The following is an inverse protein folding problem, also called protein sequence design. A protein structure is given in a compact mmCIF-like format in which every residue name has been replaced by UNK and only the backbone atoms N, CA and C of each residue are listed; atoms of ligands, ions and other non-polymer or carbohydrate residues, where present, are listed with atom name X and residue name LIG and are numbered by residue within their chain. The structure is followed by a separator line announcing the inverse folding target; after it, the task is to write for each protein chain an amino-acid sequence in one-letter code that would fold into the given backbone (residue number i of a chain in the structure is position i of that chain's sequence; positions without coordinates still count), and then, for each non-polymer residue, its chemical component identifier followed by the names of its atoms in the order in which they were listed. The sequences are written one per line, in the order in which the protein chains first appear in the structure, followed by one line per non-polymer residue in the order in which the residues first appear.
data_IF_500157298501
#
_entry.id   IF_500157298501
#
_cell.length_a   1.000
_cell.length_b   1.000
_cell.length_c   1.000
_cell.angle_alpha   90.00
_cell.angle_beta   90.00
_cell.angle_gamma   90.00
#
_symmetry.space_group_name_H-M   'P 1'
#
loop_
_entity.id
_entity.type
_entity.pdbx_description
1 polymer ?
#
# COMPACT_ATOMS: atom_id res chain seq x y z
N UNK A 1 -3.35 55.66 25.85
CA UNK A 1 -1.92 54.96 24.93
C UNK A 1 -1.76 53.22 24.94
N UNK A 2 -3.03 52.48 24.94
CA UNK A 2 -3.16 51.27 24.58
C UNK A 2 -3.71 50.57 23.16
N UNK A 3 -4.52 51.30 22.25
CA UNK A 3 -5.04 50.71 21.54
C UNK A 3 -4.09 51.06 20.02
N UNK A 4 -2.89 51.85 20.26
CA UNK A 4 -2.28 51.96 18.60
C UNK A 4 -1.36 50.89 18.50
N UNK A 5 -0.87 49.72 19.53
CA UNK A 5 -0.17 48.52 19.90
C UNK A 5 -0.71 47.74 19.37
N UNK A 6 -2.26 47.41 18.93
CA UNK A 6 -2.82 46.63 18.65
C UNK A 6 -3.00 46.44 16.76
N UNK A 7 -2.66 47.78 16.25
CA UNK A 7 -3.30 47.56 14.80
C UNK A 7 -1.61 47.31 13.93
N UNK A 8 -0.51 47.61 14.93
CA UNK A 8 1.08 47.50 14.25
C UNK A 8 1.41 46.00 14.51
N UNK A 9 0.88 45.35 15.54
CA UNK A 9 1.21 43.52 15.62
C UNK A 9 0.88 42.68 14.26
N UNK A 10 -0.95 43.40 14.42
CA UNK A 10 -1.25 42.84 12.69
C UNK A 10 -1.14 43.28 11.60
N UNK A 11 -0.60 44.21 11.12
CA UNK A 11 0.08 44.82 10.14
C UNK A 11 0.92 44.25 9.85
N UNK A 12 1.78 43.84 10.81
CA UNK A 12 3.17 43.34 10.66
C UNK A 12 3.20 41.67 10.28
N UNK A 13 2.36 41.05 10.92
CA UNK A 13 1.97 39.81 10.92
C UNK A 13 1.38 39.45 9.28
N UNK A 14 0.43 40.28 8.65
CA UNK A 14 -0.40 40.34 7.59
C UNK A 14 0.79 40.18 6.39
N UNK A 15 2.18 41.19 6.62
CA UNK A 15 3.39 41.05 5.69
C UNK A 15 4.21 40.06 5.90
N UNK A 16 3.71 39.24 6.87
CA UNK A 16 5.16 38.35 7.09
C UNK A 16 4.46 37.02 6.36
N UNK A 17 2.66 36.90 6.12
CA UNK A 17 2.33 35.62 5.62
C UNK A 17 2.23 36.16 3.84
N UNK A 18 2.84 37.36 3.45
CA UNK A 18 2.48 37.41 2.11
C UNK A 18 4.09 37.78 1.42
N UNK A 19 4.97 38.06 1.93
CA UNK A 19 6.39 37.18 1.74
C UNK A 19 6.70 35.61 1.36
N UNK A 20 6.07 34.93 2.47
CA UNK A 20 6.04 33.71 2.04
C UNK A 20 5.51 33.10 0.75
N UNK A 21 4.51 33.21 0.14
CA UNK A 21 4.20 33.12 -1.38
C UNK A 21 4.91 33.47 -2.55
N UNK A 22 5.70 34.39 -2.36
CA UNK A 22 6.79 34.98 -3.32
C UNK A 22 8.02 34.82 -3.79
N UNK A 23 8.50 33.28 -2.36
CA UNK A 23 9.72 32.43 -3.65
C UNK A 23 9.88 32.41 -4.70
N UNK A 24 10.56 33.09 -5.55
CA UNK A 24 10.99 32.29 -6.75
C UNK A 24 11.52 31.28 -6.36
N UNK A 25 11.13 30.38 -7.02
CA UNK A 25 11.64 29.05 -7.02
C UNK A 25 12.96 29.17 -7.36
N UNK A 26 13.81 28.80 -6.82
CA UNK A 26 15.18 28.52 -7.34
C UNK A 26 15.24 27.70 -8.19
N UNK A 27 14.94 27.85 -9.63
CA UNK A 27 15.40 27.15 -10.42
C UNK A 27 16.95 27.55 -10.89
N UNK A 28 17.55 26.99 -10.03
CA UNK A 28 19.28 26.20 -10.88
C UNK A 28 18.23 25.38 -11.49
N UNK A 29 19.01 24.95 -12.75
CA UNK A 29 18.64 23.63 -13.17
C UNK A 29 19.85 22.78 -12.43
N UNK A 30 19.73 22.42 -11.55
CA UNK A 30 20.28 21.07 -11.00
C UNK A 30 20.65 19.96 -12.40
N UNK A 31 21.09 19.99 -13.11
CA UNK A 31 21.72 19.02 -14.27
C UNK A 31 21.56 17.81 -12.97
N UNK A 32 20.15 17.31 -12.80
CA UNK A 32 19.77 15.38 -12.56
C UNK A 32 21.52 15.32 -12.52
N UNK A 33 22.48 14.66 -12.36
CA UNK A 33 23.33 13.77 -13.05
C UNK A 33 22.40 12.36 -13.62
N UNK A 34 22.04 12.62 -15.18
CA UNK A 34 21.21 11.48 -15.45
C UNK A 34 22.45 10.17 -15.10
N UNK A 35 21.64 9.15 -13.64
CA UNK A 35 21.70 7.84 -13.22
C UNK A 35 22.37 7.17 -14.74
N UNK A 36 23.26 6.84 -15.79
CA UNK A 36 23.29 6.03 -16.46
C UNK A 36 23.33 5.11 -15.85
N UNK A 37 21.37 4.11 -15.81
CA UNK A 37 21.05 3.15 -15.73
C UNK A 37 22.05 1.82 -16.20
N UNK A 38 22.99 1.96 -15.33
CA UNK A 38 23.65 0.52 -15.88
C UNK A 38 23.11 -0.43 -16.27
N UNK A 39 23.75 -0.99 -17.67
CA UNK A 39 23.03 -2.14 -17.99
C UNK A 39 23.04 -3.19 -17.70
N UNK A 40 22.13 -3.42 -16.58
CA UNK A 40 22.25 -4.51 -15.82
C UNK A 40 21.09 -5.46 -16.94
N UNK A 41 21.54 -7.19 -16.99
CA UNK A 41 21.31 -8.11 -17.89
C UNK A 41 19.70 -7.40 -17.61
N UNK A 42 18.96 -7.09 -18.80
CA UNK A 42 17.81 -6.29 -19.31
C UNK A 42 16.99 -7.54 -18.98
N UNK A 43 16.61 -8.47 -17.84
CA UNK A 43 15.53 -9.31 -18.01
C UNK A 43 13.88 -8.07 -18.38
N UNK A 44 13.23 -9.20 -19.33
CA UNK A 44 12.70 -8.85 -19.49
C UNK A 44 11.68 -7.80 -18.69
N UNK A 45 10.39 -7.59 -18.76
CA UNK A 45 9.90 -6.41 -17.90
C UNK A 45 8.52 -8.00 -17.48
N UNK A 46 8.58 -8.79 -18.45
CA UNK A 46 7.78 -10.15 -18.12
C UNK A 46 8.36 -11.27 -17.17
N UNK A 47 9.91 -11.32 -17.28
CA UNK A 47 10.41 -11.99 -16.58
C UNK A 47 11.26 -11.65 -15.18
N UNK A 48 11.07 -9.93 -15.15
CA UNK A 48 11.11 -8.96 -13.78
C UNK A 48 9.96 -9.21 -13.25
N UNK A 49 8.60 -9.11 -13.51
CA UNK A 49 7.14 -9.14 -13.20
C UNK A 49 7.06 -11.04 -12.56
N UNK A 50 7.27 -11.97 -13.27
CA UNK A 50 7.63 -13.16 -12.72
C UNK A 50 8.19 -13.37 -11.09
N UNK A 51 9.65 -13.05 -11.67
CA UNK A 51 10.01 -12.80 -10.23
C UNK A 51 9.60 -12.33 -9.08
N UNK A 52 8.60 -10.54 -8.92
CA UNK A 52 8.51 -10.30 -8.34
C UNK A 52 6.82 -11.07 -7.94
N UNK A 53 6.41 -11.70 -8.39
CA UNK A 53 5.05 -12.50 -8.08
C UNK A 53 5.85 -13.65 -7.13
N UNK A 54 6.43 -14.11 -7.71
CA UNK A 54 7.53 -15.25 -6.99
C UNK A 54 7.88 -15.27 -5.88
N UNK A 55 8.58 -13.86 -5.32
CA UNK A 55 9.44 -13.38 -4.30
C UNK A 55 8.45 -12.92 -3.15
N UNK A 56 7.67 -11.97 -3.52
CA UNK A 56 6.36 -11.46 -2.43
C UNK A 56 5.67 -12.39 -2.36
N UNK A 57 5.28 -13.51 -2.48
CA UNK A 57 4.45 -15.18 -2.28
C UNK A 57 2.86 -14.16 -2.50
N UNK A 58 2.89 -14.00 -4.23
CA UNK A 58 1.58 -13.08 -4.24
C UNK A 58 0.34 -14.71 -4.41
N UNK A 59 1.21 -15.49 -4.55
CA UNK A 59 0.27 -16.83 -5.09
C UNK A 59 -0.40 -17.69 -3.72
N UNK A 60 -0.17 -17.08 -2.33
CA UNK A 60 -0.18 -17.63 -1.38
C UNK A 60 -1.34 -17.07 -0.65
N UNK A 61 -2.12 -16.07 -1.34
CA UNK A 61 -3.13 -15.08 -0.94
C UNK A 61 -4.37 -15.38 -2.27
N UNK A 62 -3.44 -14.69 -3.42
CA UNK A 62 -4.25 -14.49 -4.94
C UNK A 62 -4.33 -15.58 -5.52
N UNK A 63 -3.77 -17.17 -4.81
CA UNK A 63 -4.06 -18.38 -6.04
C UNK A 63 -5.09 -18.96 -4.84
N UNK A 64 -6.26 -19.68 -5.47
CA UNK A 64 -7.06 -20.36 -4.91
C UNK A 64 -6.44 -21.87 -4.72
N UNK A 65 -6.62 -22.27 -3.37
CA UNK A 65 -5.75 -23.77 -3.42
C UNK A 65 -6.78 -24.90 -3.95
N UNK A 66 -6.13 -25.90 -4.23
CA UNK A 66 -6.56 -27.25 -4.25
C UNK A 66 -6.09 -28.22 -3.17
N UNK A 67 -7.06 -29.42 -3.26
CA UNK A 67 -6.02 -30.52 -2.49
C UNK A 67 -4.82 -31.05 -3.60
N UNK A 68 -3.84 -31.10 -3.20
CA UNK A 68 -2.83 -31.40 -3.97
C UNK A 68 -1.89 -32.80 -3.27
N UNK A 69 -1.26 -33.50 -3.95
CA UNK A 69 -0.34 -34.69 -2.85
C UNK A 69 0.04 -34.32 -1.40
N UNK A 70 0.69 -33.01 -1.28
CA UNK A 70 1.32 -32.69 -0.12
C UNK A 70 0.41 -31.54 0.58
N UNK A 71 -1.18 -31.91 0.44
CA UNK A 71 -1.78 -30.81 1.29
C UNK A 71 -2.62 -29.93 0.28
N UNK A 72 -2.94 -28.30 0.86
CA UNK A 72 -3.52 -27.23 -0.14
C UNK A 72 -2.15 -26.63 -0.52
N UNK A 73 -2.55 -26.99 -2.25
CA UNK A 73 -1.53 -26.32 -3.07
C UNK A 73 -1.70 -25.51 -4.04
N UNK A 74 -1.33 -24.55 -4.86
CA UNK A 74 -2.03 -23.26 -5.30
C UNK A 74 -2.02 -24.06 -6.84
N UNK A 75 -3.58 -23.85 -7.03
CA UNK A 75 -4.17 -23.84 -8.38
C UNK A 75 -3.92 -23.32 -9.44
N UNK A 76 -2.64 -23.59 -10.09
CA UNK A 76 -2.04 -22.74 -10.95
C UNK A 76 -2.76 -22.78 -12.13
N UNK A 77 -4.27 -23.44 -12.91
CA UNK A 77 -5.21 -23.19 -13.49
C UNK A 77 -5.62 -21.82 -13.55
N UNK A 78 -5.77 -21.11 -11.92
CA UNK A 78 -6.27 -20.00 -11.57
C UNK A 78 -5.33 -19.05 -11.26
N UNK A 79 -4.17 -19.20 -11.38
CA UNK A 79 -3.55 -18.43 -11.16
C UNK A 79 -3.36 -17.05 -10.26
N UNK A 80 -3.58 -15.79 -9.35
CA UNK A 80 -3.46 -14.82 -9.84
C UNK A 80 -4.87 -14.64 -9.77
N UNK A 81 -6.36 -15.50 -9.33
CA UNK A 81 -7.82 -15.03 -9.91
C UNK A 81 -7.89 -14.29 -8.16
N UNK A 82 -7.64 -14.34 -7.24
CA UNK A 82 -8.30 -14.20 -5.88
C UNK A 82 -9.28 -14.93 -5.55
N UNK A 83 -9.86 -14.55 -4.72
CA UNK A 83 -10.63 -15.78 -3.68
C UNK A 83 -11.97 -16.19 -4.78
N UNK A 84 -12.51 -17.57 -4.90
CA UNK A 84 -13.24 -18.10 -5.51
C UNK A 84 -14.61 -17.04 -5.01
N UNK A 85 -15.17 -16.45 -5.57
CA UNK A 85 -16.93 -15.62 -5.29
C UNK A 85 -17.64 -16.65 -5.43
N UNK A 86 -17.74 -17.97 -5.30
CA UNK A 86 -18.63 -19.30 -5.42
C UNK A 86 -18.71 -20.00 -3.90
N UNK A 87 -17.55 -19.22 -3.24
CA UNK A 87 -17.32 -19.63 -2.11
C UNK A 87 -17.88 -19.42 -0.80
N UNK A 88 -18.65 -20.23 -0.11
CA UNK A 88 -19.27 -20.08 1.15
C UNK A 88 -18.93 -20.03 2.62
N UNK A 89 -18.05 -18.97 3.03
CA UNK A 89 -17.55 -18.64 4.12
C UNK A 89 -18.05 -19.12 5.66
N UNK A 90 -17.75 -19.94 6.15
CA UNK A 90 -18.07 -20.13 7.73
C UNK A 90 -18.76 -19.16 8.29
N UNK A 91 -19.80 -19.39 9.11
CA UNK A 91 -20.19 -17.79 10.04
C UNK A 91 -18.95 -18.03 10.90
N UNK A 92 -19.17 -16.65 11.52
CA UNK A 92 -18.13 -16.28 12.58
C UNK A 92 -18.88 -16.81 13.93
N UNK A 93 -18.27 -17.31 14.66
CA UNK A 93 -19.02 -17.90 16.31
C UNK A 93 -19.38 -16.30 16.62
N UNK A 94 -20.14 -15.89 17.88
CA UNK A 94 -20.70 -14.46 18.41
C UNK A 94 -19.93 -14.37 19.52
N UNK A 95 -19.10 -12.96 19.93
CA UNK A 95 -18.54 -12.90 21.05
C UNK A 95 -17.09 -13.49 21.22
N UNK A 96 -16.46 -14.02 19.99
CA UNK A 96 -14.93 -14.26 19.20
C UNK A 96 -14.25 -12.63 19.25
N UNK A 97 -14.94 -12.03 18.93
CA UNK A 97 -14.03 -10.46 18.72
C UNK A 97 -14.97 -9.59 19.24
N UNK A 98 -14.21 -8.72 20.56
CA UNK A 98 -14.64 -7.70 21.09
C UNK A 98 -13.53 -6.61 21.46
N UNK A 99 -14.01 -5.69 21.46
CA UNK A 99 -12.99 -4.83 22.13
C UNK A 99 -11.51 -5.27 22.77
N UNK A 100 -11.87 -6.16 23.76
CA UNK A 100 -10.84 -6.87 24.64
C UNK A 100 -10.23 -8.28 23.90
N UNK A 101 -10.63 -8.46 22.63
CA UNK A 101 -10.62 -9.94 22.24
C UNK A 101 -10.66 -10.01 20.61
N UNK A 102 -9.52 -10.33 20.28
CA UNK A 102 -8.55 -9.95 18.99
C UNK A 102 -8.76 -11.11 18.01
N UNK A 103 -9.20 -11.60 17.17
CA UNK A 103 -9.13 -12.91 16.63
C UNK A 103 -9.40 -12.62 14.94
N UNK A 104 -8.58 -13.76 14.39
CA UNK A 104 -8.41 -13.42 13.08
C UNK A 104 -8.81 -14.72 12.09
N UNK A 105 -9.92 -14.99 11.83
CA UNK A 105 -10.60 -15.61 10.12
C UNK A 105 -10.16 -15.95 9.15
N UNK A 106 -9.61 -16.44 8.76
CA UNK A 106 -9.51 -16.56 7.33
C UNK A 106 -9.95 -17.98 6.43
N UNK A 107 -10.47 -18.06 5.33
CA UNK A 107 -10.50 -19.59 4.70
C UNK A 107 -9.59 -20.08 3.95
N UNK A 108 -9.90 -21.32 3.40
CA UNK A 108 -8.67 -22.47 3.47
C UNK A 108 -7.40 -21.83 2.01
N UNK A 109 -8.26 -20.77 1.25
CA UNK A 109 -7.42 -20.19 0.54
C UNK A 109 -6.64 -19.05 0.87
N UNK A 110 -6.72 -18.29 2.22
CA UNK A 110 -6.19 -17.30 2.41
C UNK A 110 -6.78 -15.78 1.78
N UNK A 111 -8.02 -16.38 1.29
CA UNK A 111 -8.56 -14.74 0.34
C UNK A 111 -9.61 -14.11 1.06
N UNK A 112 -9.84 -14.63 2.00
CA UNK A 112 -11.38 -14.22 2.61
C UNK A 112 -10.88 -14.22 4.21
N UNK A 113 -11.48 -12.63 5.00
CA UNK A 113 -10.47 -12.59 6.26
C UNK A 113 -11.48 -11.97 7.14
N UNK A 114 -11.86 -12.48 8.48
CA UNK A 114 -12.74 -11.84 9.19
C UNK A 114 -12.29 -11.70 10.61
N UNK A 115 -12.44 -10.34 10.98
CA UNK A 115 -11.72 -10.26 12.12
C UNK A 115 -11.48 -7.96 13.07
N UNK A 116 -11.15 -7.45 13.84
CA UNK A 116 -10.97 -6.16 13.89
C UNK A 116 -9.16 -6.43 13.76
#
# INVERSE_FOLDING_TARGET
MRFTRGFIGSALALALVLVGCQQPASQTPAETPKMQSAKSPTQSPVERGRYMVTVGGCNDCHTPKMMGPNGLEPDMSRTLSGNPSTEKLAKVPAGLIAPDKYLTITNNHLGAWVGP
#
